data_IF_761671113240
#
_entry.id   IF_761671113240
#
_cell.length_a   1.000
_cell.length_b   1.000
_cell.length_c   1.000
_cell.angle_alpha   90.00
_cell.angle_beta   90.00
_cell.angle_gamma   90.00
#
_symmetry.space_group_name_H-M   'P 1'
#
loop_
_entity.id
_entity.type
_entity.pdbx_description
1 polymer ?
#
# COMPACT_ATOMS: atom_id res chain seq x y z
N UNK A 1 15.82 -14.59 18.95
CA UNK A 1 16.65 -13.24 18.51
C UNK A 1 16.66 -13.52 17.02
N UNK A 2 16.18 -12.86 16.34
CA UNK A 2 16.69 -13.11 15.14
C UNK A 2 18.38 -12.31 15.12
N UNK A 3 19.09 -13.66 13.90
CA UNK A 3 20.11 -13.67 13.90
C UNK A 3 20.76 -13.31 12.51
N UNK A 4 20.99 -12.40 11.70
CA UNK A 4 21.44 -12.57 10.10
C UNK A 4 22.54 -13.44 10.16
N UNK A 5 22.07 -13.92 9.13
CA UNK A 5 23.88 -14.71 8.63
C UNK A 5 24.52 -13.57 7.70
N UNK A 6 25.72 -12.81 8.28
CA UNK A 6 26.62 -12.01 7.16
C UNK A 6 27.62 -12.80 6.30
N UNK A 7 27.59 -13.90 6.34
CA UNK A 7 28.54 -14.99 5.60
C UNK A 7 28.05 -14.58 3.51
N UNK A 8 29.58 -14.52 3.13
CA UNK A 8 29.00 -14.63 1.69
C UNK A 8 28.77 -16.26 1.25
N UNK A 9 28.19 -17.27 2.44
CA UNK A 9 27.93 -18.21 1.79
C UNK A 9 26.45 -18.71 1.45
N UNK A 10 25.99 -19.75 0.87
CA UNK A 10 24.86 -20.12 0.83
C UNK A 10 24.35 -21.21 2.00
N UNK A 11 23.46 -20.64 2.51
CA UNK A 11 23.26 -20.93 3.79
C UNK A 11 21.52 -21.10 3.84
N UNK A 12 20.92 -22.76 3.98
CA UNK A 12 19.67 -22.84 3.99
C UNK A 12 18.99 -21.86 5.40
N UNK A 13 18.21 -21.16 5.04
CA UNK A 13 17.32 -20.38 6.13
C UNK A 13 15.96 -20.71 6.51
N UNK A 14 15.80 -22.02 7.42
CA UNK A 14 15.40 -22.53 8.11
C UNK A 14 13.89 -21.60 9.38
N UNK A 15 14.76 -20.49 10.11
CA UNK A 15 14.56 -19.88 11.01
C UNK A 15 13.23 -18.34 10.49
N UNK A 16 12.60 -18.87 9.35
CA UNK A 16 11.52 -17.94 9.03
C UNK A 16 10.79 -18.89 7.91
N UNK A 17 9.11 -19.27 8.99
CA UNK A 17 8.54 -19.55 8.09
C UNK A 17 7.65 -18.40 7.44
N UNK A 18 7.13 -18.50 6.09
CA UNK A 18 6.53 -17.26 5.44
C UNK A 18 4.96 -18.49 5.47
N UNK A 19 4.18 -17.92 5.71
CA UNK A 19 2.93 -18.71 5.44
C UNK A 19 1.96 -17.52 4.43
N UNK A 20 1.85 -17.80 3.10
CA UNK A 20 0.42 -17.11 2.80
C UNK A 20 -0.87 -17.11 3.52
N UNK A 21 -0.94 -16.04 4.10
CA UNK A 21 -2.16 -15.69 4.50
C UNK A 21 -3.64 -15.30 3.78
N UNK A 22 -3.51 -14.37 2.27
CA UNK A 22 -4.40 -14.10 1.76
C UNK A 22 -3.84 -11.78 0.95
N UNK A 23 -4.77 -12.22 0.24
CA UNK A 23 -4.45 -11.13 -0.39
C UNK A 23 -5.52 -9.79 -0.51
N UNK A 24 -5.80 -9.55 0.24
CA UNK A 24 -6.57 -7.98 0.74
C UNK A 24 -6.66 -7.81 -0.73
N UNK A 25 -7.79 -7.34 -1.48
CA UNK A 25 -7.69 -6.54 -2.83
C UNK A 25 -8.16 -5.08 -2.48
N UNK A 26 -6.83 -4.17 -2.84
CA UNK A 26 -7.12 -2.80 -2.36
C UNK A 26 -8.74 -1.73 -2.93
N UNK A 27 -9.44 -1.44 -2.46
CA UNK A 27 -10.32 -0.41 -3.13
C UNK A 27 -9.96 1.00 -2.63
N UNK A 28 -10.97 2.20 -3.17
CA UNK A 28 -11.19 3.29 -2.34
C UNK A 28 -12.42 3.39 -1.34
N UNK A 29 -12.44 4.66 -1.00
CA UNK A 29 -13.32 4.93 -0.14
C UNK A 29 -14.74 4.37 -0.43
N UNK A 30 -15.33 4.26 -1.80
CA UNK A 30 -16.27 3.74 -1.93
C UNK A 30 -16.70 2.34 -2.41
N UNK A 31 -15.69 1.82 -1.97
CA UNK A 31 -15.45 0.14 -2.66
C UNK A 31 -14.81 -0.06 -3.61
N UNK A 32 -14.34 0.38 -4.23
CA UNK A 32 -13.91 0.28 -5.63
C UNK A 32 -12.77 -0.04 -5.98
N UNK A 33 -12.31 -1.06 -6.83
CA UNK A 33 -11.57 -1.81 -6.92
C UNK A 33 -10.16 -0.39 -7.68
N UNK A 34 -9.00 -0.53 -7.13
CA UNK A 34 -8.03 -0.08 -7.03
C UNK A 34 -7.27 -0.35 -8.99
N UNK A 35 -6.50 0.47 -9.80
CA UNK A 35 -5.82 0.17 -10.77
C UNK A 35 -4.25 0.53 -10.36
N UNK A 36 -3.38 -0.58 -12.10
CA UNK A 36 -2.13 -0.02 -12.02
C UNK A 36 -1.72 0.79 -12.93
N UNK A 37 -2.84 1.79 -13.52
CA UNK A 37 -2.34 2.27 -14.60
C UNK A 37 -1.70 3.98 -14.11
N UNK A 38 -0.94 4.40 -15.21
CA UNK A 38 -0.51 5.76 -15.01
C UNK A 38 -1.29 6.61 -14.99
N UNK A 39 -1.12 7.74 -13.99
CA UNK A 39 -2.12 8.79 -13.80
C UNK A 39 -2.43 9.77 -14.96
N UNK A 40 -3.77 9.63 -14.88
CA UNK A 40 -4.60 10.65 -16.19
C UNK A 40 -5.00 11.89 -15.33
N UNK A 41 -4.97 11.75 -13.84
CA UNK A 41 -6.01 12.78 -13.20
C UNK A 41 -5.64 12.18 -11.35
N UNK A 42 -5.80 13.60 -11.14
CA UNK A 42 -5.64 13.88 -9.60
C UNK A 42 -6.70 13.50 -8.46
N UNK A 43 -7.91 13.07 -9.00
CA UNK A 43 -9.28 13.74 -8.56
C UNK A 43 -10.55 12.50 -8.79
N UNK A 44 -10.46 11.57 -7.35
CA UNK A 44 -11.37 10.47 -7.30
C UNK A 44 -12.75 11.03 -6.47
N UNK A 45 -14.26 11.23 -7.05
CA UNK A 45 -15.07 11.92 -6.21
C UNK A 45 -14.77 13.22 -4.97
N UNK A 46 -14.75 12.58 -4.08
CA UNK A 46 -14.57 14.10 -2.67
C UNK A 46 -12.81 13.84 -2.53
N UNK A 47 -12.00 12.81 -2.97
CA UNK A 47 -10.97 12.84 -2.79
C UNK A 47 -9.69 13.91 -4.03
N UNK A 48 -9.41 14.54 -3.35
CA UNK A 48 -8.65 15.63 -4.39
C UNK A 48 -7.19 14.72 -4.01
N UNK A 49 -6.03 15.48 -4.75
CA UNK A 49 -4.88 15.55 -5.05
C UNK A 49 -4.15 13.99 -5.37
N UNK A 50 -5.31 13.08 -5.35
CA UNK A 50 -4.86 11.46 -5.18
C UNK A 50 -4.40 10.69 -6.86
N UNK A 51 -3.55 9.83 -7.31
CA UNK A 51 -3.65 9.23 -8.24
C UNK A 51 -4.73 8.46 -9.18
N UNK A 52 -5.33 9.27 -10.42
CA UNK A 52 -6.48 8.22 -11.46
C UNK A 52 -6.05 8.28 -12.40
N UNK A 53 -6.47 7.12 -12.57
CA UNK A 53 -6.59 6.29 -13.85
C UNK A 53 -7.39 5.70 -14.46
N UNK A 54 -8.55 6.37 -15.51
CA UNK A 54 -9.28 5.62 -15.94
C UNK A 54 -10.62 5.45 -14.83
N UNK A 55 -11.16 7.00 -13.95
CA UNK A 55 -11.67 6.86 -13.05
C UNK A 55 -11.74 5.76 -12.09
N UNK A 56 -10.56 5.29 -11.57
CA UNK A 56 -9.94 4.43 -10.50
C UNK A 56 -8.92 5.29 -9.88
N UNK A 57 -9.11 5.11 -8.58
CA UNK A 57 -7.42 5.17 -7.92
C UNK A 57 -6.61 4.52 -8.18
N UNK A 58 -5.63 4.96 -8.84
CA UNK A 58 -4.40 4.10 -9.18
C UNK A 58 -3.23 4.28 -8.18
N UNK A 59 -2.15 2.97 -8.39
CA UNK A 59 -1.19 3.14 -7.48
C UNK A 59 -0.49 2.10 -7.72
N UNK A 60 0.87 2.65 -7.62
CA UNK A 60 2.54 2.50 -7.78
C UNK A 60 2.66 2.15 -5.72
N UNK A 61 2.74 0.88 -5.52
CA UNK A 61 3.17 0.98 -3.95
C UNK A 61 4.09 0.52 -3.84
N UNK A 62 5.06 1.18 -3.26
CA UNK A 62 6.53 0.97 -2.78
C UNK A 62 6.98 0.51 -1.00
N UNK A 63 5.55 0.87 -0.36
CA UNK A 63 5.93 0.84 0.49
C UNK A 63 4.82 0.08 1.73
N UNK A 64 4.90 -0.52 2.67
CA UNK A 64 3.41 -1.40 3.66
C UNK A 64 4.24 -1.37 5.17
N UNK A 65 3.00 -0.84 5.93
CA UNK A 65 3.04 -0.65 7.01
C UNK A 65 2.14 -0.90 7.68
N UNK A 66 2.40 -2.65 8.63
CA UNK A 66 1.46 -2.86 9.51
C UNK A 66 0.84 -2.28 10.86
N UNK A 67 -0.22 -1.78 10.67
CA UNK A 67 -0.99 -1.20 12.54
C UNK A 67 -1.27 -2.13 13.38
N UNK A 68 -1.27 -1.60 14.54
CA UNK A 68 -2.31 -2.60 15.20
C UNK A 68 -3.80 -2.64 15.35
N UNK A 69 -4.37 -3.92 14.70
CA UNK A 69 -5.69 -4.05 14.89
C UNK A 69 -5.68 -4.46 13.47
N UNK A 70 -4.89 -4.77 12.33
CA UNK A 70 -4.61 -5.39 11.21
C UNK A 70 -4.52 -4.82 10.06
N UNK A 71 -4.98 -3.42 10.42
CA UNK A 71 -4.69 -2.72 8.67
C UNK A 71 -3.68 -1.89 8.16
N UNK A 72 -3.57 -1.51 7.90
CA UNK A 72 -1.74 -1.19 7.40
C UNK A 72 -1.99 0.42 6.29
N UNK A 73 -0.32 0.86 6.34
CA UNK A 73 -0.11 2.08 5.24
C UNK A 73 0.42 1.39 4.35
N UNK A 74 0.30 2.34 3.17
CA UNK A 74 0.49 1.96 1.95
C UNK A 74 1.27 3.50 1.77
N UNK A 75 2.70 3.47 0.90
CA UNK A 75 3.00 4.55 0.56
C UNK A 75 2.78 4.49 -1.22
N UNK A 76 2.67 5.20 -1.65
CA UNK A 76 2.63 5.36 -3.40
C UNK A 76 3.76 6.33 -3.68
N UNK A 77 4.15 5.85 -5.36
CA UNK A 77 5.17 6.38 -5.85
C UNK A 77 4.75 7.52 -6.43
N UNK A 78 3.20 7.26 -7.68
CA UNK A 78 2.81 8.80 -8.25
C UNK A 78 2.39 9.61 -7.48
N UNK A 79 1.88 9.52 -6.46
CA UNK A 79 2.04 10.92 -5.00
C UNK A 79 2.54 10.29 -4.14
N UNK A 80 3.06 11.86 -3.62
CA UNK A 80 3.76 11.70 -1.86
C UNK A 80 2.64 11.88 -1.10
N UNK A 81 1.91 10.48 -1.28
CA UNK A 81 1.01 9.97 0.09
C UNK A 81 0.73 8.79 0.08
N UNK A 82 0.64 8.83 1.73
CA UNK A 82 0.41 7.44 2.56
C UNK A 82 -0.79 7.17 2.13
N UNK A 83 -1.63 6.29 1.65
CA UNK A 83 -3.34 5.51 2.24
C UNK A 83 -2.73 4.98 3.47
N UNK A 84 -4.10 5.18 4.63
CA UNK A 84 -4.16 4.21 5.29
C UNK A 84 -5.47 3.20 4.72
N UNK A 85 -5.29 2.02 5.23
CA UNK A 85 -5.94 0.81 4.58
C UNK A 85 -6.28 -0.36 5.89
N UNK A 86 -7.87 -0.16 6.04
CA UNK A 86 -8.39 -0.87 7.00
C UNK A 86 -7.83 -2.52 6.26
N UNK A 87 -7.78 -3.53 7.02
CA UNK A 87 -8.11 -4.75 7.36
C UNK A 87 -8.55 -5.70 6.50
N UNK A 88 -9.84 -5.50 5.57
CA UNK A 88 -10.25 -5.96 4.12
C UNK A 88 -9.67 -5.40 3.35
N UNK A 89 -9.07 -4.34 3.50
CA UNK A 89 -8.25 -3.65 2.23
C UNK A 89 -9.05 -2.29 1.68
N UNK A 90 -10.30 -1.82 2.17
CA UNK A 90 -10.71 -0.77 1.93
C UNK A 90 -10.14 0.57 2.60
N UNK A 91 -9.74 1.99 1.69
CA UNK A 91 -9.37 2.82 2.19
C UNK A 91 -9.98 3.58 2.96
N UNK A 92 -9.61 4.39 3.96
CA UNK A 92 -9.81 4.74 5.31
C UNK A 92 -9.67 5.86 4.83
N UNK A 93 -8.43 6.40 4.30
CA UNK A 93 -7.89 7.91 4.36
C UNK A 93 -6.95 8.23 3.54
N UNK A 94 -5.91 9.25 3.45
CA UNK A 94 -4.94 9.49 3.17
C UNK A 94 -4.27 9.99 3.87
N UNK A 95 -2.49 10.41 4.01
CA UNK A 95 -2.06 11.61 4.45
C UNK A 95 -0.93 12.31 3.40
N UNK A 96 -0.47 13.20 3.34
CA UNK A 96 0.46 13.90 2.33
C UNK A 96 1.03 14.59 3.38
N UNK A 97 2.18 14.92 2.80
CA UNK A 97 3.60 16.00 3.39
C UNK A 97 2.84 17.63 3.36
N UNK A 98 2.43 18.08 3.96
CA UNK A 98 2.47 20.15 3.39
C UNK A 98 3.44 20.26 2.20
N UNK A 99 2.68 20.44 1.50
CA UNK A 99 3.45 21.79 0.87
C UNK A 99 3.62 22.95 0.89
N UNK A 100 4.57 23.50 0.87
CA UNK A 100 5.01 25.14 1.34
C UNK A 100 3.99 26.05 -0.01
#
# INVERSE_FOLDING_TARGET
>A
MFRPDYTTQVVGQTQLTLTFKGNPKLTDLDGQPTTRGDPDGTTLGSLTNVPVANGKLTLDAEGLAIVPGGGFYVSDEYGPIILHVARDGRLLGRSRPSQP
#
